data_IF_136694315375
#
_entry.id   IF_136694315375
#
_cell.length_a   1.000
_cell.length_b   1.000
_cell.length_c   1.000
_cell.angle_alpha   90.00
_cell.angle_beta   90.00
_cell.angle_gamma   90.00
#
_symmetry.space_group_name_H-M   'P 1'
#
loop_
_entity.id
_entity.type
_entity.pdbx_description
1 polymer ?
#
# COMPACT_ATOMS: atom_id res chain seq x y z
N UNK A 1 -4.22 -10.24 -16.35
CA UNK A 1 -4.19 -10.34 -15.30
C UNK A 1 -3.52 -8.47 -14.69
N UNK A 2 -2.90 -8.21 -15.37
CA UNK A 2 -2.31 -6.95 -14.66
C UNK A 2 -3.07 -6.04 -14.88
N UNK A 3 -4.24 -5.62 -15.54
CA UNK A 3 -5.56 -4.71 -15.68
C UNK A 3 -6.01 -4.31 -14.94
N UNK A 4 -6.64 -4.98 -14.15
CA UNK A 4 -7.74 -5.05 -13.08
C UNK A 4 -6.77 -3.91 -11.68
N UNK A 5 -5.19 -4.54 -11.44
CA UNK A 5 -4.83 -3.29 -10.69
C UNK A 5 -4.41 -1.70 -10.72
N UNK A 6 -4.15 -1.77 -12.20
CA UNK A 6 -4.11 -0.41 -12.30
C UNK A 6 -5.25 0.36 -12.27
N UNK A 7 -6.60 -0.50 -13.12
CA UNK A 7 -8.03 0.18 -13.15
C UNK A 7 -8.18 0.54 -11.52
N UNK A 8 -7.70 -0.31 -10.51
CA UNK A 8 -8.63 0.02 -9.58
C UNK A 8 -7.32 1.43 -8.62
N UNK A 9 -6.34 0.97 -9.18
CA UNK A 9 -5.24 2.68 -8.89
C UNK A 9 -5.86 4.03 -9.62
N UNK A 10 -6.37 3.66 -10.79
CA UNK A 10 -6.73 4.96 -11.42
C UNK A 10 -8.03 5.60 -10.84
N UNK A 11 -8.74 4.44 -10.57
CA UNK A 11 -10.13 4.90 -9.73
C UNK A 11 -9.87 5.65 -8.67
N UNK A 12 -8.52 5.27 -8.06
CA UNK A 12 -8.52 5.40 -6.42
C UNK A 12 -8.01 6.90 -6.61
N UNK A 13 -6.94 7.29 -7.37
CA UNK A 13 -6.67 8.31 -7.61
C UNK A 13 -7.43 9.58 -8.12
N UNK A 14 -8.61 8.97 -8.94
CA UNK A 14 -9.44 10.16 -9.35
C UNK A 14 -10.57 9.64 -7.63
N UNK A 15 -10.44 9.42 -6.88
CA UNK A 15 -11.56 9.42 -5.56
C UNK A 15 -12.72 8.77 -5.69
N UNK A 16 -12.68 7.69 -6.71
CA UNK A 16 -13.81 6.71 -7.28
C UNK A 16 -13.42 5.90 -6.38
N UNK A 17 -13.93 5.57 -5.12
CA UNK A 17 -13.31 4.92 -4.03
C UNK A 17 -13.78 3.72 -4.40
N UNK A 18 -15.37 3.46 -4.70
CA UNK A 18 -16.05 2.12 -5.04
C UNK A 18 -15.34 1.77 -6.10
N UNK A 19 -15.27 1.89 -6.97
CA UNK A 19 -15.08 1.75 -8.68
C UNK A 19 -13.27 0.74 -8.15
N UNK A 20 -12.34 1.93 -7.36
CA UNK A 20 -11.38 0.94 -6.85
C UNK A 20 -11.74 -0.52 -6.36
N UNK A 21 -12.25 0.04 -5.27
CA UNK A 21 -12.36 -1.47 -4.30
C UNK A 21 -12.51 -1.99 -5.09
N UNK A 22 -13.91 -2.50 -6.37
CA UNK A 22 -14.58 -3.22 -6.48
C UNK A 22 -13.43 -4.04 -7.83
N UNK A 23 -12.68 -2.97 -8.26
CA UNK A 23 -11.56 -3.37 -9.05
C UNK A 23 -10.46 -4.20 -8.19
N UNK A 24 -9.85 -4.00 -7.45
CA UNK A 24 -9.31 -5.12 -6.24
C UNK A 24 -9.70 -6.29 -5.87
N UNK A 25 -11.30 -6.53 -5.97
CA UNK A 25 -11.59 -7.51 -5.31
C UNK A 25 -11.95 -8.61 -6.49
N UNK A 26 -12.50 -7.87 -7.67
CA UNK A 26 -12.12 -8.44 -9.07
C UNK A 26 -10.83 -8.46 -9.04
N UNK A 27 -9.65 -8.12 -9.32
CA UNK A 27 -8.23 -8.58 -8.99
C UNK A 27 -7.77 -9.52 -7.89
N UNK A 28 -8.49 -9.73 -7.16
CA UNK A 28 -8.31 -10.51 -5.71
C UNK A 28 -9.26 -12.20 -6.23
N UNK A 29 -9.82 -12.01 -6.81
CA UNK A 29 -11.07 -13.01 -7.89
C UNK A 29 -10.54 -13.84 -8.95
N UNK A 30 -9.29 -13.09 -9.57
CA UNK A 30 -8.73 -13.29 -11.12
C UNK A 30 -7.18 -13.59 -10.57
N UNK A 31 -6.98 -13.50 -9.53
CA UNK A 31 -5.37 -13.49 -9.08
C UNK A 31 -5.35 -14.30 -8.16
N UNK A 32 -4.10 -14.90 -8.10
CA UNK A 32 -3.91 -15.41 -6.26
C UNK A 32 -4.17 -13.69 -5.31
N UNK A 33 -4.69 -14.45 -3.83
CA UNK A 33 -5.10 -13.56 -3.18
C UNK A 33 -3.77 -12.85 -2.34
N UNK A 34 -2.90 -12.21 -3.50
CA UNK A 34 -1.41 -11.68 -2.90
C UNK A 34 -1.34 -11.02 -2.10
N UNK A 35 -0.45 -9.92 -1.35
CA UNK A 35 -0.25 -8.94 -0.22
C UNK A 35 -0.58 -7.74 -0.87
N UNK A 36 0.00 -7.83 -2.37
CA UNK A 36 -0.24 -6.88 -3.11
C UNK A 36 -1.44 -5.82 -3.20
N UNK A 37 -2.06 -6.20 -3.27
CA UNK A 37 -3.67 -6.33 -3.96
C UNK A 37 -4.58 -6.16 -2.59
N UNK A 38 -3.96 -7.29 -1.99
CA UNK A 38 -4.73 -6.54 -0.28
C UNK A 38 -4.46 -5.22 0.32
N UNK A 39 -3.12 -5.09 0.00
CA UNK A 39 -2.56 -3.35 0.56
C UNK A 39 -2.93 -2.35 -0.49
N UNK A 40 -3.87 -2.83 -1.33
CA UNK A 40 -4.04 -1.69 -1.99
C UNK A 40 -5.79 -1.78 -2.23
N UNK A 41 -6.18 -2.68 -1.67
CA UNK A 41 -7.50 -3.06 -1.05
C UNK A 41 -8.08 -1.85 0.00
N UNK A 42 -7.12 -2.63 1.20
CA UNK A 42 -7.25 -1.82 2.45
C UNK A 42 -6.71 -0.80 2.29
N UNK A 43 -6.09 -0.04 1.85
CA UNK A 43 -5.81 1.76 1.35
C UNK A 43 -6.88 1.74 0.79
N UNK A 44 -7.84 1.50 -0.08
CA UNK A 44 -8.76 2.20 -0.37
C UNK A 44 -9.72 2.16 0.34
N UNK A 45 -10.28 1.00 1.24
CA UNK A 45 -11.15 1.06 2.01
C UNK A 45 -10.51 1.96 3.36
N UNK A 46 -9.10 2.04 3.41
CA UNK A 46 -8.70 3.38 4.61
C UNK A 46 -9.27 4.48 4.17
N UNK A 47 -9.17 4.83 3.21
CA UNK A 47 -9.13 6.05 2.53
C UNK A 47 -11.10 6.75 2.44
N UNK A 48 -11.85 5.92 1.77
CA UNK A 48 -13.36 5.78 1.58
C UNK A 48 -13.48 6.10 3.25
N UNK A 49 -13.32 5.57 4.27
CA UNK A 49 -13.44 5.75 5.34
C UNK A 49 -14.03 4.35 6.06
N UNK A 50 -13.74 3.31 5.22
CA UNK A 50 -14.18 2.39 5.56
C UNK A 50 -13.05 1.58 6.41
N UNK A 51 -12.74 1.99 7.92
CA UNK A 51 -11.51 1.98 8.57
C UNK A 51 -11.82 0.11 9.07
N UNK A 52 -13.36 -0.34 9.33
CA UNK A 52 -13.40 -1.35 9.65
C UNK A 52 -12.75 -2.87 9.17
N UNK A 53 -12.98 -2.62 7.49
CA UNK A 53 -12.30 -3.34 6.54
C UNK A 53 -10.81 -3.14 6.28
N UNK A 54 -10.57 -2.31 6.08
CA UNK A 54 -9.39 -1.87 6.11
C UNK A 54 -8.38 -2.71 7.34
N UNK A 55 -8.73 -2.45 8.81
CA UNK A 55 -8.29 -3.15 9.54
C UNK A 55 -8.41 -4.71 9.48
N UNK A 56 -9.60 -5.41 9.23
CA UNK A 56 -9.67 -6.58 8.75
C UNK A 56 -8.34 -7.39 7.49
N UNK A 57 -8.35 -6.44 6.64
CA UNK A 57 -7.16 -6.37 5.84
C UNK A 57 -6.13 -6.42 6.09
N UNK A 58 -5.49 -5.58 6.95
CA UNK A 58 -4.64 -5.28 8.08
C UNK A 58 -3.96 -6.87 8.95
N UNK A 59 -5.31 -7.09 9.47
CA UNK A 59 -5.09 -8.76 10.29
C UNK A 59 -4.36 -9.88 9.07
N UNK A 60 -5.29 -9.62 7.91
CA UNK A 60 -5.01 -10.82 6.99
C UNK A 60 -3.81 -10.41 6.77
N UNK A 61 -2.48 -9.76 6.15
CA UNK A 61 -1.87 -9.21 6.03
C UNK A 61 -0.66 -9.72 7.02
N UNK A 62 -0.68 -9.25 8.34
CA UNK A 62 -0.13 -9.86 9.68
C UNK A 62 -0.40 -11.14 9.76
N UNK A 63 -0.99 -11.92 9.58
CA UNK A 63 -1.40 -13.57 9.42
C UNK A 63 -0.66 -14.07 8.44
N UNK A 64 -0.71 -13.65 7.07
CA UNK A 64 0.03 -13.76 6.47
C UNK A 64 1.52 -14.08 6.41
N UNK A 65 2.27 -12.40 6.98
CA UNK A 65 3.16 -12.86 7.29
C UNK A 65 3.98 -13.68 8.62
N UNK A 66 3.28 -13.81 9.28
CA UNK A 66 3.64 -14.96 10.11
C UNK A 66 3.89 -16.38 9.00
N UNK A 67 3.17 -16.68 8.18
CA UNK A 67 3.44 -17.68 7.38
C UNK A 67 4.28 -18.06 5.89
N UNK A 68 4.49 -16.50 5.87
CA UNK A 68 5.64 -16.16 4.36
C UNK A 68 5.55 -15.08 4.38
N UNK A 69 6.24 -14.74 3.14
CA UNK A 69 6.87 -13.57 2.67
C UNK A 69 5.70 -12.47 2.13
N UNK A 70 5.12 -11.30 3.41
CA UNK A 70 4.87 -10.27 2.89
C UNK A 70 5.61 -8.75 2.92
N UNK A 71 5.56 -8.13 1.70
CA UNK A 71 6.61 -7.19 1.63
C UNK A 71 6.14 -5.93 2.33
N UNK A 72 6.95 -5.71 2.78
CA UNK A 72 6.68 -4.54 3.94
C UNK A 72 6.31 -3.25 3.24
N UNK A 73 6.67 -3.12 1.66
CA UNK A 73 5.85 -1.75 0.95
C UNK A 73 4.13 -2.12 1.06
N UNK A 74 3.76 -3.30 0.85
CA UNK A 74 2.31 -3.55 0.89
C UNK A 74 1.68 -3.04 1.90
N UNK A 75 2.59 -3.50 3.46
CA UNK A 75 1.46 -2.88 4.82
C UNK A 75 2.17 -1.64 4.78
N UNK A 76 3.01 -0.61 4.17
CA UNK A 76 2.91 0.87 4.62
C UNK A 76 2.02 1.17 3.45
N UNK A 77 1.80 0.92 2.18
CA UNK A 77 0.39 1.56 1.76
C UNK A 77 -0.69 1.35 2.65
N UNK A 78 -0.98 0.08 3.20
CA UNK A 78 -1.97 -0.17 4.33
C UNK A 78 -2.28 0.84 5.11
N UNK A 79 -1.30 1.13 6.07
CA UNK A 79 -0.72 1.75 7.40
C UNK A 79 -1.08 3.10 6.96
N UNK A 80 -0.39 3.87 5.25
CA UNK A 80 -0.43 5.20 5.22
C UNK A 80 -2.13 5.74 4.70
N UNK A 81 -2.99 4.75 4.75
CA UNK A 81 -4.16 5.09 4.42
C UNK A 81 -5.17 5.01 5.78
N UNK A 82 -4.74 4.57 6.48
CA UNK A 82 -5.09 4.31 8.07
C UNK A 82 -4.45 5.65 9.12
N UNK A 83 -3.89 6.21 8.26
CA UNK A 83 -3.67 7.56 8.81
C UNK A 83 -2.00 6.95 9.78
N UNK A 84 -1.92 6.27 10.27
CA UNK A 84 -0.62 5.87 10.86
C UNK A 84 0.66 5.57 10.06
N UNK A 85 1.16 7.33 10.32
CA UNK A 85 2.38 7.68 9.57
C UNK A 85 3.99 6.76 10.40
N UNK A 86 3.59 6.46 11.54
CA UNK A 86 4.89 5.91 12.04
C UNK A 86 4.96 4.26 11.58
N UNK A 87 4.00 3.70 11.55
CA UNK A 87 3.96 2.34 11.04
C UNK A 87 4.06 2.15 9.57
N UNK A 88 3.71 3.17 9.02
CA UNK A 88 4.41 3.49 7.18
C UNK A 88 5.87 3.91 7.10
N UNK A 89 5.95 4.47 8.02
CA UNK A 89 7.44 5.09 7.94
C UNK A 89 8.60 3.77 7.67
N UNK A 90 8.01 3.44 8.98
CA UNK A 90 8.95 2.17 9.26
C UNK A 90 8.63 1.23 8.59
N UNK A 91 7.71 0.70 7.57
CA UNK A 91 7.62 -0.23 6.84
C UNK A 91 8.10 0.04 5.60
N UNK A 92 8.25 1.05 5.43
CA UNK A 92 8.86 1.61 4.27
C UNK A 92 10.18 2.15 4.04
N UNK A 93 11.10 1.99 5.40
CA UNK A 93 12.13 1.82 5.97
C UNK A 93 12.79 0.19 5.30
N UNK A 94 12.01 -0.41 6.07
CA UNK A 94 11.88 -1.45 6.00
C UNK A 94 12.15 -2.27 4.43
N UNK A 95 10.94 -2.14 3.46
CA UNK A 95 11.19 -2.18 2.09
C UNK A 95 12.26 -1.68 1.62
N UNK A 96 13.09 -0.23 1.85
CA UNK A 96 13.88 -0.43 1.23
C UNK A 96 15.03 -0.91 1.60
N UNK A 97 15.14 -1.20 2.98
CA UNK A 97 16.61 -2.30 3.70
C UNK A 97 16.55 -3.41 2.92
N UNK A 98 15.64 -4.20 2.64
CA UNK A 98 15.01 -5.56 1.84
C UNK A 98 15.04 -5.85 0.38
N UNK A 99 14.75 -3.96 -0.37
CA UNK A 99 15.11 -3.93 -1.56
C UNK A 99 13.63 -4.44 -1.90
N UNK A 100 12.79 -4.39 -1.34
CA UNK A 100 11.79 -4.62 -1.69
C UNK A 100 10.42 -3.53 -2.72
N UNK A 101 10.77 -4.98 -3.81
CA UNK A 101 9.97 -4.35 -5.23
C UNK A 101 9.81 -2.79 -5.70
N UNK A 102 8.46 -3.05 -5.13
CA UNK A 102 8.00 -1.70 -5.72
C UNK A 102 8.44 0.01 -4.67
N UNK A 103 9.07 -0.18 -3.96
CA UNK A 103 9.95 0.46 -3.32
C UNK A 103 10.65 1.73 -4.70
N UNK A 104 10.84 1.20 -5.74
CA UNK A 104 11.41 2.34 -6.27
C UNK A 104 9.69 3.00 -7.37
N UNK A 105 9.34 2.77 -7.13
CA UNK A 105 8.29 3.76 -7.58
C UNK A 105 7.39 5.02 -6.57
N UNK A 106 8.59 4.65 -5.49
CA UNK A 106 7.57 5.76 -3.70
C UNK A 106 7.82 6.96 -4.10
N UNK A 107 7.97 7.45 -4.90
CA UNK A 107 8.68 9.05 -5.49
C UNK A 107 7.09 9.65 -6.02
N UNK A 108 6.80 8.48 -6.92
CA UNK A 108 5.64 9.09 -8.26
C UNK A 108 4.12 8.37 -7.68
N UNK A 109 3.99 7.31 -6.53
CA UNK A 109 2.41 7.48 -5.92
C UNK A 109 2.44 8.28 -4.73
N UNK A 110 1.04 8.57 -5.80
CA UNK A 110 0.56 9.64 -5.23
C UNK A 110 0.34 9.29 -3.23
N UNK A 111 -0.42 7.79 -3.03
CA UNK A 111 -0.82 7.47 -1.82
C UNK A 111 0.07 7.22 -0.64
N UNK A 112 1.34 7.98 -1.26
CA UNK A 112 2.51 8.35 0.04
C UNK A 112 2.54 9.85 0.39
N UNK A 113 1.75 10.75 -0.06
CA UNK A 113 1.77 12.27 -0.38
C UNK A 113 1.26 12.30 1.73
N UNK A 114 0.57 11.50 2.00
CA UNK A 114 0.32 11.90 3.56
C UNK A 114 1.54 11.67 4.37
N UNK A 115 2.47 11.61 3.80
CA UNK A 115 3.93 11.45 4.33
C UNK A 115 4.91 12.30 3.74
N UNK A 116 4.86 12.61 2.71
CA UNK A 116 5.94 13.73 2.24
C UNK A 116 6.11 15.00 3.22
N UNK A 117 5.20 15.36 3.95
CA UNK A 117 5.29 15.99 5.10
C UNK A 117 6.56 15.77 6.11
N UNK A 118 6.38 14.77 6.50
CA UNK A 118 7.63 14.20 7.50
C UNK A 118 8.99 14.07 7.13
N UNK A 119 10.25 14.19 8.21
CA UNK A 119 11.25 14.59 7.72
C UNK A 119 11.92 13.03 7.43
N UNK A 120 11.23 12.20 8.48
CA UNK A 120 11.94 10.39 8.24
C UNK A 120 11.42 10.00 6.83
N UNK A 121 10.31 10.33 5.83
CA UNK A 121 10.41 10.19 4.37
C UNK A 121 10.93 10.79 3.63
N UNK A 122 11.19 12.24 3.97
CA UNK A 122 12.60 12.79 3.10
C UNK A 122 14.03 12.48 3.27
N UNK A 123 14.21 11.88 4.43
CA UNK A 123 15.65 11.07 4.38
C UNK A 123 15.82 9.45 3.98
N UNK A 124 14.40 9.31 3.56
CA UNK A 124 14.32 7.33 3.09
C UNK A 124 14.34 8.13 1.50
N UNK A 125 13.82 8.78 1.03
CA UNK A 125 13.48 9.04 -0.47
C UNK A 125 15.40 9.66 -0.70
N UNK A 126 16.29 10.47 0.26
CA UNK A 126 17.64 10.91 0.10
C UNK A 126 18.40 9.69 -0.58
N UNK A 127 18.11 8.66 0.78
CA UNK A 127 18.95 7.44 0.89
C UNK A 127 18.37 6.66 -0.90
N UNK A 128 17.63 7.07 -1.30
CA UNK A 128 16.85 6.14 -2.84
C UNK A 128 18.00 6.86 -3.77
N UNK A 129 18.41 8.04 -3.31
CA UNK A 129 19.02 8.55 -4.70
C UNK A 129 20.57 9.19 -4.50
N UNK A 130 21.02 8.26 -4.15
CA UNK A 130 22.46 8.15 -4.12
C UNK A 130 22.93 7.91 -5.44
N UNK A 131 23.76 8.64 -6.22
CA UNK A 131 24.36 8.34 -7.12
C UNK A 131 25.35 7.06 -7.78
#
# INVERSE_FOLDING_TARGET
>A
MAGTRYLGQSYEFQGRYDEAIAAYQKAIELSERTSNILGLLGHAYAVSGRRGEALKILNELKEMSAHGYVSPYDLATLYTGLGDKDNAINHLSRAYEERAGWIITLKVEPMFDPLRSDPRFADLQRKMNYP
#
